data_IF_208839906244
#
_entry.id   IF_208839906244
#
_cell.length_a   1.000
_cell.length_b   1.000
_cell.length_c   1.000
_cell.angle_alpha   90.00
_cell.angle_beta   90.00
_cell.angle_gamma   90.00
#
_symmetry.space_group_name_H-M   'P 1'
#
loop_
_entity.id
_entity.type
_entity.pdbx_description
1 polymer ?
#
# COMPACT_ATOMS: atom_id res chain seq x y z
N UNK A 1 -12.06 48.81 0.82
CA UNK A 1 -11.05 47.78 -0.46
C UNK A 1 -9.89 47.00 -0.05
N UNK A 2 -9.79 45.65 -0.60
CA UNK A 2 -9.02 44.72 0.01
C UNK A 2 -8.16 44.53 1.29
N UNK A 3 -8.99 43.51 1.63
CA UNK A 3 -9.70 42.22 2.44
C UNK A 3 -7.85 41.55 2.03
N UNK A 4 -7.35 40.91 3.33
CA UNK A 4 -6.59 39.50 3.28
C UNK A 4 -5.47 39.31 2.96
N UNK A 5 -4.74 39.05 4.31
CA UNK A 5 -3.67 37.49 4.14
C UNK A 5 -4.10 37.14 5.57
N UNK A 6 -5.32 36.56 5.81
CA UNK A 6 -5.58 36.21 7.15
C UNK A 6 -4.89 35.00 7.72
N UNK A 7 -4.30 34.54 8.52
CA UNK A 7 -3.47 33.32 9.21
C UNK A 7 -4.52 33.27 9.99
N UNK A 8 -4.98 31.77 9.91
CA UNK A 8 -5.85 31.00 10.45
C UNK A 8 -5.23 29.53 11.06
N UNK A 9 -4.93 29.93 12.39
CA UNK A 9 -5.15 29.35 13.06
C UNK A 9 -6.30 28.76 13.68
N UNK A 10 -7.30 27.75 13.53
CA UNK A 10 -8.23 27.11 13.96
C UNK A 10 -7.53 25.66 14.75
N UNK A 11 -7.57 26.24 15.90
CA UNK A 11 -7.48 25.25 17.17
C UNK A 11 -9.22 25.03 17.12
N UNK A 12 -9.91 24.10 17.25
CA UNK A 12 -11.50 23.63 17.60
C UNK A 12 -11.16 22.29 17.91
N UNK A 13 -11.96 21.96 19.40
CA UNK A 13 -11.97 20.66 19.93
C UNK A 13 -12.86 19.62 18.89
N UNK A 14 -12.09 18.79 18.65
CA UNK A 14 -12.78 17.43 17.72
C UNK A 14 -11.80 16.13 18.68
N UNK A 15 -12.51 15.98 19.76
CA UNK A 15 -12.10 14.04 20.22
C UNK A 15 -12.76 12.99 19.91
N UNK A 16 -12.59 13.26 18.60
CA UNK A 16 -13.08 11.30 17.71
C UNK A 16 -11.00 10.77 18.52
N UNK A 17 -11.73 9.87 18.95
CA UNK A 17 -10.76 8.55 19.13
C UNK A 17 -10.54 7.61 18.08
N UNK A 18 -9.66 8.09 17.04
CA UNK A 18 -9.09 7.18 16.00
C UNK A 18 -8.84 6.03 17.08
N UNK A 19 -9.28 5.43 17.13
CA UNK A 19 -8.13 4.07 17.91
C UNK A 19 -7.32 3.67 16.74
N UNK A 20 -6.31 4.48 16.96
CA UNK A 20 -4.95 3.68 16.20
C UNK A 20 -5.01 2.60 17.48
N UNK A 21 -5.79 1.05 16.52
CA UNK A 21 -5.46 -0.01 16.96
C UNK A 21 -4.10 -0.14 16.60
N UNK A 22 -2.91 0.27 17.48
CA UNK A 22 -1.77 -0.18 17.80
C UNK A 22 -1.95 -1.45 17.88
N UNK A 23 -1.96 -2.68 17.04
CA UNK A 23 -2.35 -4.33 17.11
C UNK A 23 -0.96 -3.83 17.95
N UNK A 24 -0.65 -4.08 19.50
CA UNK A 24 0.51 -4.61 20.22
C UNK A 24 0.70 -5.64 20.17
N UNK A 25 1.85 -6.22 19.32
CA UNK A 25 2.78 -7.40 19.37
C UNK A 25 1.66 -8.66 18.85
N UNK A 26 1.70 -8.78 17.60
CA UNK A 26 1.63 -10.12 16.73
C UNK A 26 2.04 -11.07 17.87
N UNK A 27 1.99 -11.60 18.48
CA UNK A 27 2.21 -12.97 19.64
C UNK A 27 1.60 -14.10 17.96
N UNK A 28 2.10 -14.50 17.28
CA UNK A 28 2.12 -15.50 15.73
C UNK A 28 0.76 -16.13 15.78
N UNK A 29 -0.32 -16.39 16.63
CA UNK A 29 -1.34 -17.39 16.90
C UNK A 29 -2.50 -16.44 16.36
N UNK A 30 -2.69 -15.04 16.09
CA UNK A 30 -4.23 -14.25 15.47
C UNK A 30 -3.92 -14.65 14.08
N UNK A 31 -4.90 -15.58 13.28
CA UNK A 31 -4.36 -15.18 11.69
C UNK A 31 -4.64 -13.47 11.07
N UNK A 32 -5.74 -12.52 11.55
CA UNK A 32 -5.27 -11.44 11.47
C UNK A 32 -4.28 -10.74 11.63
N UNK A 33 -3.48 -11.05 12.51
CA UNK A 33 -2.09 -10.50 12.58
C UNK A 33 -0.75 -11.20 11.97
N UNK A 34 -1.14 -11.90 10.77
CA UNK A 34 0.05 -12.56 10.47
C UNK A 34 0.56 -11.82 8.91
N UNK A 35 2.08 -11.20 9.37
CA UNK A 35 2.48 -10.43 8.38
C UNK A 35 2.12 -10.92 6.98
N UNK A 36 1.78 -10.12 6.27
CA UNK A 36 1.57 -10.22 4.39
C UNK A 36 3.27 -10.96 4.23
N UNK A 37 2.94 -12.04 3.39
CA UNK A 37 4.06 -12.96 2.91
C UNK A 37 4.59 -12.11 1.44
N UNK A 38 3.49 -11.56 0.80
CA UNK A 38 3.90 -10.94 -0.39
C UNK A 38 4.56 -9.35 0.13
N UNK A 39 5.63 -8.98 -0.90
CA UNK A 39 6.14 -7.67 -0.71
C UNK A 39 5.63 -6.73 -1.07
N UNK A 40 5.24 -5.35 -0.85
CA UNK A 40 4.63 -4.37 -1.62
C UNK A 40 3.30 -4.73 -2.38
N UNK A 41 2.28 -5.79 -2.16
CA UNK A 41 1.15 -6.18 -2.74
C UNK A 41 -0.17 -5.14 -3.06
N UNK A 42 -0.07 -4.13 -2.23
CA UNK A 42 -0.86 -3.01 -2.63
C UNK A 42 -0.18 -2.24 -4.08
N UNK A 43 1.12 -2.09 -3.96
CA UNK A 43 1.97 -1.16 -4.98
C UNK A 43 2.48 0.06 -4.08
N UNK A 44 1.61 0.61 -3.08
CA UNK A 44 1.84 1.83 -2.43
C UNK A 44 3.22 2.49 -1.96
N UNK A 45 3.81 1.98 -2.50
CA UNK A 45 5.87 1.84 -2.32
C UNK A 45 6.16 3.03 -3.63
N UNK A 46 5.17 3.33 -4.44
CA UNK A 46 5.56 4.40 -5.32
C UNK A 46 6.37 3.89 -6.43
N UNK A 47 6.89 2.44 -6.79
CA UNK A 47 7.49 1.94 -7.22
C UNK A 47 7.24 0.48 -7.25
N UNK A 48 7.99 -0.36 -8.38
CA UNK A 48 7.91 -1.79 -8.12
C UNK A 48 9.36 -2.34 -7.44
N UNK A 49 9.34 -1.85 -5.99
CA UNK A 49 10.03 -3.11 -5.26
C UNK A 49 9.27 -3.95 -4.71
N UNK A 50 10.15 -4.42 -4.67
CA UNK A 50 10.03 -6.50 -4.39
C UNK A 50 9.07 -7.21 -5.73
N UNK A 51 8.90 -6.41 -6.62
CA UNK A 51 8.57 -7.04 -8.21
C UNK A 51 9.80 -6.94 -9.16
N UNK A 52 9.64 -8.60 -9.64
CA UNK A 52 10.97 -8.45 -10.96
C UNK A 52 9.66 -8.19 -11.89
N UNK A 53 10.11 -7.49 -12.81
CA UNK A 53 9.17 -7.56 -14.55
C UNK A 53 9.45 -8.22 -15.42
N UNK A 54 8.49 -9.16 -16.04
CA UNK A 54 8.96 -10.43 -17.11
C UNK A 54 8.30 -9.63 -18.00
N UNK A 55 8.43 -10.29 -19.71
CA UNK A 55 8.26 -9.96 -20.89
C UNK A 55 9.22 -8.73 -20.70
N UNK A 56 8.01 -7.82 -21.45
CA UNK A 56 8.59 -6.15 -21.99
C UNK A 56 8.76 -5.35 -20.55
N UNK A 57 9.82 -4.97 -20.04
CA UNK A 57 9.55 -4.28 -19.10
C UNK A 57 9.04 -2.91 -18.78
N UNK A 58 9.52 -2.65 -20.33
CA UNK A 58 8.89 -1.01 -20.61
C UNK A 58 6.90 -1.24 -20.41
N UNK A 59 6.27 -2.39 -20.43
CA UNK A 59 5.14 -2.53 -20.41
C UNK A 59 4.50 -2.09 -18.65
N UNK A 60 5.36 -2.36 -17.95
CA UNK A 60 4.66 -2.41 -16.60
C UNK A 60 5.48 -1.23 -16.06
N UNK A 61 4.54 -0.72 -15.04
CA UNK A 61 4.46 0.96 -14.36
C UNK A 61 3.88 1.20 -13.31
N UNK A 62 4.00 1.92 -12.23
CA UNK A 62 3.12 2.49 -11.31
C UNK A 62 2.07 3.16 -11.80
N UNK A 63 1.08 3.75 -11.40
CA UNK A 63 0.06 4.39 -11.42
C UNK A 63 -0.52 4.84 -10.57
N UNK A 64 -1.22 5.96 -10.72
CA UNK A 64 -2.10 6.65 -9.68
C UNK A 64 -3.18 7.32 -10.13
N UNK A 65 -3.61 6.62 -10.81
CA UNK A 65 -4.98 7.29 -11.59
C UNK A 65 -6.07 5.61 -11.73
N UNK A 66 -5.86 5.17 -11.77
CA UNK A 66 -6.52 3.53 -11.49
C UNK A 66 -6.56 3.04 -10.85
N UNK A 67 -6.11 3.05 -9.53
CA UNK A 67 -6.22 2.65 -7.87
C UNK A 67 -7.39 2.04 -7.47
N UNK A 68 -7.31 0.80 -7.03
CA UNK A 68 -9.00 0.46 -6.86
C UNK A 68 -9.15 0.59 -5.21
N UNK A 69 -8.08 0.89 -4.43
CA UNK A 69 -7.90 1.26 -3.34
C UNK A 69 -6.66 2.19 -3.00
N UNK A 70 -6.30 2.76 -1.82
CA UNK A 70 -5.23 3.58 -1.33
C UNK A 70 -5.05 4.93 -2.60
N UNK A 71 -3.51 4.59 -3.00
CA UNK A 71 -2.82 5.55 -4.47
C UNK A 71 -2.38 5.51 -5.26
N UNK A 72 -1.56 4.03 -4.97
CA UNK A 72 -1.03 3.60 -6.59
C UNK A 72 -1.59 2.21 -6.94
N UNK A 73 -1.14 2.02 -7.93
CA UNK A 73 -1.52 0.52 -8.67
C UNK A 73 -0.39 -0.12 -9.83
N UNK A 74 -0.49 -1.13 -9.69
CA UNK A 74 0.35 -1.86 -10.84
C UNK A 74 -0.14 -1.27 -12.46
N UNK A 75 0.63 -1.16 -13.44
CA UNK A 75 -0.23 -0.65 -15.13
C UNK A 75 0.41 -1.63 -15.88
N UNK A 76 -0.28 -2.67 -16.54
CA UNK A 76 0.42 -3.11 -17.59
C UNK A 76 -0.25 -2.48 -19.19
N UNK A 77 0.55 -1.95 -19.70
CA UNK A 77 0.07 -1.32 -20.73
C UNK A 77 1.64 -2.28 -22.04
N UNK A 78 0.74 -3.38 -22.62
CA UNK A 78 2.01 -4.11 -23.10
C UNK A 78 1.90 -5.59 -22.74
N UNK A 79 2.86 -6.32 -23.60
CA UNK A 79 3.33 -7.92 -23.46
C UNK A 79 3.88 -8.17 -22.06
N UNK A 80 3.59 -7.55 -20.88
CA UNK A 80 4.39 -7.81 -19.78
C UNK A 80 4.12 -8.64 -18.00
N UNK A 81 4.54 -8.58 -17.30
CA UNK A 81 4.41 -9.00 -16.01
C UNK A 81 5.02 -8.98 -14.82
N UNK A 82 4.07 -8.67 -13.82
CA UNK A 82 5.37 -8.47 -12.39
C UNK A 82 4.91 -9.98 -11.70
N UNK A 83 6.52 -10.30 -11.33
CA UNK A 83 6.26 -11.52 -10.22
C UNK A 83 7.07 -11.32 -9.11
N UNK A 84 6.79 -12.18 -8.00
CA UNK A 84 7.51 -11.89 -6.91
C UNK A 84 7.46 -13.66 -6.31
N UNK A 85 9.02 -14.45 -6.13
CA UNK A 85 9.03 -15.45 -5.33
C UNK A 85 8.49 -15.51 -3.97
N UNK A 86 7.38 -15.60 -3.17
CA UNK A 86 6.72 -16.13 -2.32
C UNK A 86 7.76 -17.14 -1.59
N UNK A 87 8.37 -16.84 -0.27
CA UNK A 87 8.74 -17.72 0.75
C UNK A 87 8.02 -17.80 1.97
N UNK A 88 7.93 -18.56 2.69
CA UNK A 88 7.42 -18.47 4.40
C UNK A 88 5.96 -19.54 4.00
N UNK A 89 5.46 -19.81 2.69
CA UNK A 89 4.75 -20.99 2.07
C UNK A 89 5.06 -22.32 3.83
N UNK A 90 3.81 -22.66 4.18
CA UNK A 90 3.59 -23.82 5.24
C UNK A 90 3.09 -25.01 4.13
N UNK A 91 3.84 -26.32 3.78
CA UNK A 91 3.07 -27.32 3.24
C UNK A 91 1.53 -27.41 3.63
N UNK A 92 1.07 -27.85 2.89
CA UNK A 92 -0.54 -28.25 2.98
C UNK A 92 -1.49 -27.55 4.38
N UNK A 93 -0.84 -26.03 4.14
CA UNK A 93 -1.90 -24.96 4.83
C UNK A 93 -2.78 -25.13 3.60
N UNK A 94 -4.07 -25.07 4.02
CA UNK A 94 -5.31 -24.35 3.26
C UNK A 94 -6.43 -23.25 4.32
#
# INVERSE_FOLDING_TARGET
MNHLKAIIVISLLGFLISCKESSPTSNNDDPKDATPLMQNGGFESGSLEGWTPTGEAAAVSISNTEARTDTYCAMINGAGGLEQKITGLLPRTK
#
